data_IF_202367111440
#
_entry.id   IF_202367111440
#
_cell.length_a   1.000
_cell.length_b   1.000
_cell.length_c   1.000
_cell.angle_alpha   90.00
_cell.angle_beta   90.00
_cell.angle_gamma   90.00
#
_symmetry.space_group_name_H-M   'P 1'
#
loop_
_entity.id
_entity.type
_entity.pdbx_description
1 polymer ?
#
# COMPACT_ATOMS: atom_id res chain seq x y z
N UNK A 1 12.87 -17.34 -28.73
CA UNK A 1 12.01 -17.15 -27.68
C UNK A 1 12.34 -16.11 -27.19
N UNK A 2 11.11 -15.32 -27.04
CA UNK A 2 11.26 -13.82 -26.76
C UNK A 2 11.22 -14.71 -24.57
N UNK A 3 12.08 -13.87 -23.59
CA UNK A 3 11.95 -14.26 -22.40
C UNK A 3 10.87 -13.69 -21.82
N UNK A 4 10.43 -14.72 -20.78
CA UNK A 4 8.75 -14.09 -20.34
C UNK A 4 9.60 -13.06 -19.10
N UNK A 5 8.83 -12.33 -19.02
CA UNK A 5 8.90 -11.01 -17.59
C UNK A 5 8.14 -10.93 -16.80
N UNK A 6 8.09 -11.31 -15.79
CA UNK A 6 7.16 -10.69 -14.65
C UNK A 6 7.60 -9.20 -14.76
N UNK A 7 6.35 -8.22 -14.47
CA UNK A 7 7.13 -6.62 -14.39
C UNK A 7 5.62 -6.27 -12.71
N UNK A 8 6.25 -5.78 -12.02
CA UNK A 8 6.03 -4.95 -11.12
C UNK A 8 6.10 -3.21 -11.51
N UNK A 9 4.87 -2.96 -11.66
CA UNK A 9 4.07 -1.44 -12.17
C UNK A 9 4.57 -0.60 -11.19
N UNK A 10 4.92 0.96 -11.92
CA UNK A 10 4.34 1.99 -10.61
C UNK A 10 2.87 1.88 -10.61
N UNK A 11 2.28 2.07 -9.55
CA UNK A 11 0.86 2.20 -8.98
C UNK A 11 0.76 4.20 -9.23
N UNK A 12 0.31 4.28 -10.00
CA UNK A 12 -0.07 6.37 -10.68
C UNK A 12 -1.57 6.41 -10.34
N UNK A 13 -1.90 6.92 -9.22
CA UNK A 13 -3.30 7.21 -8.63
C UNK A 13 -4.41 5.84 -8.72
N UNK A 14 -3.59 4.79 -8.28
CA UNK A 14 -4.10 3.37 -8.56
C UNK A 14 -4.04 2.98 -9.67
N UNK A 15 -3.63 3.03 -10.94
CA UNK A 15 -3.40 3.11 -12.41
C UNK A 15 -1.82 2.30 -12.50
N UNK A 16 -1.74 1.08 -13.07
CA UNK A 16 -0.32 -0.12 -13.26
C UNK A 16 0.00 1.37 -14.67
N UNK A 17 1.41 1.45 -14.32
CA UNK A 17 2.22 2.07 -15.19
C UNK A 17 3.60 1.42 -15.15
N UNK A 18 3.71 1.15 -16.41
CA UNK A 18 5.22 0.76 -17.03
C UNK A 18 6.21 1.83 -16.89
N UNK A 19 7.00 1.95 -15.72
CA UNK A 19 8.03 3.05 -16.32
C UNK A 19 9.10 2.53 -17.18
N UNK A 20 9.94 4.04 -17.78
CA UNK A 20 10.97 3.53 -18.59
C UNK A 20 12.24 3.52 -17.79
N UNK A 21 12.45 3.72 -16.86
CA UNK A 21 13.53 3.43 -15.85
C UNK A 21 12.80 2.23 -14.51
N UNK A 22 13.68 1.15 -14.73
CA UNK A 22 13.62 -0.15 -14.61
C UNK A 22 14.29 -0.73 -13.79
N UNK A 23 14.24 -1.58 -12.69
CA UNK A 23 15.68 -2.34 -11.93
C UNK A 23 14.83 -4.13 -12.26
N UNK A 24 16.02 -5.12 -12.51
CA UNK A 24 15.99 -5.85 -12.80
C UNK A 24 16.47 -6.48 -11.33
N UNK A 25 15.37 -7.57 -10.89
CA UNK A 25 15.58 -8.29 -9.85
C UNK A 25 16.23 -9.79 -10.31
N UNK A 26 15.59 -10.24 -11.24
CA UNK A 26 16.46 -11.61 -11.65
C UNK A 26 15.27 -12.86 -11.39
N UNK A 27 15.66 -13.87 -11.17
CA UNK A 27 15.05 -15.12 -11.18
C UNK A 27 15.11 -15.42 -9.65
N UNK A 28 13.92 -14.50 -9.29
CA UNK A 28 13.43 -14.95 -7.86
C UNK A 28 12.64 -15.30 -7.26
N UNK A 29 11.45 -15.25 -8.71
CA UNK A 29 10.16 -16.08 -8.48
C UNK A 29 10.13 -17.43 -8.50
N UNK A 30 9.42 -18.06 -7.97
CA UNK A 30 9.47 -19.90 -7.91
C UNK A 30 9.07 -20.40 -8.99
N UNK A 31 8.12 -19.54 -10.36
CA UNK A 31 8.10 -20.07 -11.43
C UNK A 31 9.53 -20.04 -12.61
N UNK A 32 11.03 -19.30 -11.72
CA UNK A 32 12.24 -19.25 -12.54
C UNK A 32 11.96 -18.21 -13.69
N UNK A 33 11.04 -17.36 -13.74
CA UNK A 33 10.40 -16.40 -14.70
C UNK A 33 11.52 -14.92 -14.06
N UNK A 34 12.03 -14.26 -15.25
CA UNK A 34 12.53 -13.00 -14.20
C UNK A 34 12.02 -12.13 -13.66
N UNK A 35 12.41 -11.41 -12.77
CA UNK A 35 11.24 -10.65 -12.62
C UNK A 35 11.63 -8.76 -12.41
N UNK A 36 10.96 -8.27 -13.09
CA UNK A 36 11.21 -6.72 -13.39
C UNK A 36 10.28 -5.85 -12.63
N UNK A 37 11.23 -4.23 -11.96
CA UNK A 37 10.29 -3.31 -10.75
C UNK A 37 10.53 -2.31 -11.91
N UNK A 38 9.29 -1.49 -12.24
CA UNK A 38 9.23 -0.36 -12.77
C UNK A 38 9.81 0.82 -11.21
N UNK A 39 10.77 1.74 -12.13
CA UNK A 39 11.40 3.06 -10.94
C UNK A 39 10.39 4.24 -10.97
N UNK A 40 9.38 4.91 -10.25
CA UNK A 40 9.41 6.35 -10.47
C UNK A 40 10.26 7.57 -10.55
N UNK A 41 10.45 7.90 -11.57
CA UNK A 41 11.68 9.08 -11.33
C UNK A 41 11.28 10.06 -11.03
N UNK A 42 11.94 11.09 -11.03
CA UNK A 42 11.88 12.61 -10.22
C UNK A 42 10.90 13.46 -11.50
N UNK A 43 10.75 13.18 -12.99
CA UNK A 43 9.61 13.77 -14.01
C UNK A 43 8.71 13.14 -13.85
N UNK A 44 8.27 12.10 -13.35
CA UNK A 44 6.94 11.35 -13.10
C UNK A 44 6.24 11.99 -11.96
N UNK A 45 7.06 11.77 -10.54
CA UNK A 45 6.70 12.38 -9.77
C UNK A 45 6.16 14.02 -9.77
N UNK A 46 7.18 14.74 -10.27
CA UNK A 46 6.97 16.34 -10.45
C UNK A 46 5.46 16.12 -11.38
N UNK A 47 5.27 15.58 -12.10
CA UNK A 47 3.89 15.46 -12.86
C UNK A 47 2.54 15.17 -12.22
N UNK A 48 2.61 13.98 -11.69
CA UNK A 48 1.95 13.87 -10.80
C UNK A 48 1.75 14.33 -9.41
N UNK A 49 2.54 15.25 -8.85
CA UNK A 49 2.32 15.84 -7.64
C UNK A 49 1.59 17.38 -8.50
N UNK A 50 1.76 17.76 -9.84
CA UNK A 50 0.58 18.39 -10.49
C UNK A 50 -0.80 18.41 -10.64
N UNK A 51 -1.00 16.95 -10.18
CA UNK A 51 -2.79 16.41 -10.22
C UNK A 51 -2.80 15.74 -8.56
N UNK A 52 -2.67 16.23 -7.70
CA UNK A 52 -1.52 15.91 -6.25
C UNK A 52 -3.81 16.06 -6.01
N UNK A 53 -4.28 16.96 -5.81
CA UNK A 53 -5.47 17.53 -5.68
C UNK A 53 -6.43 16.81 -5.65
N UNK A 54 -7.03 16.15 -7.42
CA UNK A 54 -7.19 14.57 -7.81
C UNK A 54 -7.43 13.63 -6.99
N UNK A 55 -6.27 13.24 -6.54
CA UNK A 55 -5.84 12.16 -5.42
C UNK A 55 -6.66 12.46 -4.21
N UNK A 56 -5.79 13.57 -3.44
CA UNK A 56 -7.06 13.98 -2.38
C UNK A 56 -8.40 14.16 -2.73
N UNK A 57 -9.19 14.68 -3.33
CA UNK A 57 -10.50 15.33 -3.71
C UNK A 57 -10.83 13.42 -4.00
N UNK A 58 -10.33 12.60 -4.10
CA UNK A 58 -11.06 10.81 -4.89
C UNK A 58 -10.99 10.42 -2.69
N UNK A 59 -9.68 10.40 -2.29
CA UNK A 59 -9.55 10.02 -1.06
C UNK A 59 -10.72 10.35 -0.30
N UNK A 60 -10.74 11.60 0.14
CA UNK A 60 -11.57 12.69 0.68
C UNK A 60 -13.25 12.30 0.39
N UNK A 61 -13.48 11.70 -0.88
CA UNK A 61 -14.97 11.46 -1.42
C UNK A 61 -15.58 10.25 -0.10
N UNK A 62 -14.53 9.10 0.31
CA UNK A 62 -14.75 8.48 0.60
C UNK A 62 -14.57 8.55 2.18
N UNK A 63 -15.37 7.86 2.73
CA UNK A 63 -15.56 8.01 4.27
C UNK A 63 -14.22 7.85 4.77
N UNK A 64 -13.92 8.31 6.18
CA UNK A 64 -12.65 8.21 6.59
C UNK A 64 -13.01 6.38 7.25
N UNK A 65 -14.50 6.14 7.76
CA UNK A 65 -14.82 4.78 8.31
C UNK A 65 -14.39 3.80 7.69
N UNK A 66 -15.14 3.88 6.37
CA UNK A 66 -14.06 3.17 5.12
C UNK A 66 -12.90 3.11 5.21
N UNK A 67 -12.21 4.13 4.92
CA UNK A 67 -10.59 4.23 4.53
C UNK A 67 -10.18 2.91 5.83
N UNK A 68 -10.38 3.04 6.74
CA UNK A 68 -9.93 2.28 8.13
C UNK A 68 -10.43 0.91 8.18
N UNK A 69 -11.73 -0.01 7.02
CA UNK A 69 -12.72 -0.82 6.33
C UNK A 69 -11.50 -1.31 6.02
N UNK A 70 -11.02 -0.58 4.96
CA UNK A 70 -10.09 -0.85 3.86
C UNK A 70 -8.35 -1.17 4.35
N UNK A 71 -8.16 -0.85 5.28
CA UNK A 71 -6.69 -0.97 5.49
C UNK A 71 -6.69 -2.02 6.31
N UNK A 72 -7.93 -2.78 7.31
CA UNK A 72 -7.75 -3.88 7.77
C UNK A 72 -8.38 -5.07 6.61
N UNK A 73 -8.92 -4.79 5.70
CA UNK A 73 -9.25 -6.04 4.97
C UNK A 73 -7.70 -6.11 3.89
N UNK A 74 -6.61 -4.58 3.72
CA UNK A 74 -5.72 -4.75 3.13
C UNK A 74 -5.02 -6.07 4.15
N UNK A 75 -5.04 -5.95 5.94
CA UNK A 75 -3.85 -6.87 6.38
C UNK A 75 -4.41 -8.19 6.33
N UNK A 76 -5.80 -8.71 6.33
CA UNK A 76 -6.17 -9.98 5.66
C UNK A 76 -5.88 -10.16 5.07
N UNK A 77 -5.94 -9.82 3.43
CA UNK A 77 -5.58 -10.02 2.11
C UNK A 77 -3.83 -10.19 2.45
N UNK A 78 -3.04 -9.56 3.19
CA UNK A 78 -2.06 -9.56 3.14
C UNK A 78 -1.07 -11.00 3.53
N UNK A 79 -1.78 -11.53 4.47
CA UNK A 79 -1.43 -12.26 4.96
C UNK A 79 -1.83 -13.74 4.41
N UNK A 80 -3.02 -13.75 4.12
CA UNK A 80 -3.75 -14.68 3.76
C UNK A 80 -3.85 -15.07 1.89
N UNK A 81 -4.12 -13.93 1.54
CA UNK A 81 -4.34 -13.68 0.23
C UNK A 81 -3.78 -14.42 -1.29
N UNK A 82 -4.44 -14.29 -2.22
CA UNK A 82 -3.61 -14.19 -4.02
C UNK A 82 -4.05 -13.13 -4.40
N UNK A 83 -3.05 -12.54 -4.63
CA UNK A 83 -3.61 -10.95 -5.20
C UNK A 83 -2.75 -10.98 -6.58
N UNK A 84 -2.91 -9.89 -7.47
CA UNK A 84 -2.76 -9.43 -8.50
C UNK A 84 -1.19 -8.92 -7.80
N UNK A 85 -0.51 -9.29 -8.67
CA UNK A 85 0.86 -9.02 -8.52
C UNK A 85 1.49 -8.77 -10.16
N UNK A 86 1.80 -7.61 -10.59
CA UNK A 86 2.19 -7.47 -12.02
C UNK A 86 1.42 -6.52 -12.77
N UNK A 87 1.70 -6.55 -14.39
CA UNK A 87 0.84 -5.98 -15.22
C UNK A 87 -0.11 -6.80 -16.03
N UNK A 88 0.01 -8.27 -16.17
CA UNK A 88 0.12 -9.10 -17.42
C UNK A 88 -1.42 -9.71 -16.54
N UNK A 89 -2.20 -9.57 -15.23
CA UNK A 89 -2.97 -10.19 -15.04
C UNK A 89 -2.27 -11.50 -13.81
N UNK A 90 -1.20 -11.51 -13.73
CA UNK A 90 -0.36 -12.43 -13.03
C UNK A 90 -0.76 -12.30 -11.61
N UNK A 91 -0.92 -13.87 -10.63
CA UNK A 91 -0.98 -13.35 -9.58
C UNK A 91 -0.15 -14.17 -8.56
N UNK A 92 0.02 -13.78 -7.14
CA UNK A 92 1.26 -14.51 -6.24
C UNK A 92 0.65 -15.06 -4.83
N UNK A 93 0.68 -16.11 -5.16
CA UNK A 93 0.28 -16.43 -3.23
C UNK A 93 1.29 -15.63 -2.28
N UNK A 94 0.80 -15.83 -0.56
CA UNK A 94 1.46 -15.69 0.23
C UNK A 94 3.11 -16.42 -0.13
N UNK A 95 2.68 -17.97 -0.34
CA UNK A 95 3.70 -18.64 -0.39
C UNK A 95 5.05 -18.33 -1.03
N UNK A 96 4.54 -17.79 -2.59
CA UNK A 96 5.64 -17.25 -3.12
C UNK A 96 5.94 -15.64 -2.83
N UNK A 97 5.31 -15.47 -2.15
CA UNK A 97 5.91 -13.55 -1.97
C UNK A 97 6.95 -13.71 -0.98
N UNK A 98 6.66 -14.85 -0.16
CA UNK A 98 7.75 -15.41 1.30
C UNK A 98 8.65 -15.73 0.36
N UNK A 99 9.03 -16.74 -0.85
CA UNK A 99 10.35 -16.99 -1.09
C UNK A 99 10.71 -16.41 -2.23
N UNK A 100 9.75 -14.90 -2.60
CA UNK A 100 10.56 -14.18 -3.56
C UNK A 100 11.44 -12.91 -2.57
N UNK A 101 10.45 -12.74 -1.18
CA UNK A 101 11.41 -11.74 -0.31
C UNK A 101 12.51 -12.33 0.66
N UNK A 102 12.93 -13.87 0.28
CA UNK A 102 13.83 -14.22 1.27
C UNK A 102 14.73 -14.29 0.29
N UNK A 103 14.54 -14.67 -1.18
CA UNK A 103 15.94 -14.64 -2.45
C UNK A 103 16.34 -13.11 -2.21
N UNK A 104 15.39 -12.39 -2.48
CA UNK A 104 16.08 -10.65 -1.94
C UNK A 104 16.55 -10.00 -1.22
N UNK A 105 16.31 -10.80 0.21
CA UNK A 105 16.85 -10.17 1.10
C UNK A 105 17.79 -10.75 1.77
N UNK A 106 17.65 -12.20 1.80
CA UNK A 106 18.32 -13.40 2.37
C UNK A 106 18.05 -13.46 3.80
N UNK A 107 16.91 -12.99 3.86
CA UNK A 107 16.42 -13.26 5.34
C UNK A 107 15.70 -14.89 5.00
N UNK A 108 15.67 -15.52 6.31
CA UNK A 108 15.25 -17.09 6.54
C UNK A 108 13.40 -16.55 6.16
N UNK A 109 12.87 -17.51 5.53
CA UNK A 109 11.37 -17.75 5.06
C UNK A 109 10.57 -17.34 7.03
N UNK A 110 11.03 -17.72 7.77
CA UNK A 110 10.72 -17.47 9.19
C UNK A 110 10.56 -16.02 9.91
N UNK A 111 11.48 -15.24 9.29
CA UNK A 111 11.69 -13.67 9.64
C UNK A 111 10.71 -13.31 8.52
N UNK A 112 10.76 -13.41 7.08
CA UNK A 112 10.04 -12.85 6.31
C UNK A 112 8.98 -13.13 7.05
N UNK A 113 8.06 -13.91 7.35
CA UNK A 113 6.55 -13.78 7.64
C UNK A 113 6.57 -13.51 9.52
N UNK A 114 7.60 -13.42 10.13
CA UNK A 114 7.69 -12.55 11.33
C UNK A 114 7.18 -11.19 10.87
N UNK A 115 7.84 -10.66 9.92
CA UNK A 115 7.83 -9.62 9.17
C UNK A 115 7.01 -9.09 8.09
N UNK A 116 5.95 -9.94 7.81
CA UNK A 116 4.30 -9.83 7.38
C UNK A 116 3.96 -9.94 8.52
N UNK A 117 3.24 -10.47 9.64
CA UNK A 117 2.99 -10.42 10.64
C UNK A 117 2.93 -8.52 10.91
N UNK A 118 4.24 -8.39 11.60
CA UNK A 118 4.20 -6.70 12.00
C UNK A 118 3.78 -6.05 11.01
N UNK A 119 3.43 -6.05 9.84
CA UNK A 119 3.19 -4.89 8.90
C UNK A 119 1.64 -5.00 9.12
N UNK A 120 0.97 -6.37 9.14
CA UNK A 120 -0.20 -7.05 8.82
C UNK A 120 -1.10 -5.79 10.27
N UNK A 121 -0.48 -6.66 11.63
CA UNK A 121 -0.46 -6.05 12.79
C UNK A 121 -1.07 -4.27 12.90
N UNK A 122 -0.32 -3.57 12.17
CA UNK A 122 -0.36 -2.03 12.27
C UNK A 122 -1.58 -1.61 11.62
N UNK A 123 -1.55 -2.41 10.42
CA UNK A 123 -3.01 -2.20 9.02
C UNK A 123 -4.31 -2.64 10.17
N UNK A 124 -4.46 -3.61 10.86
CA UNK A 124 -5.29 -4.70 11.45
C UNK A 124 -5.78 -3.59 13.14
N UNK A 125 -4.55 -2.93 13.63
CA UNK A 125 -5.04 -2.28 14.37
C UNK A 125 -4.90 -0.80 13.94
N UNK A 126 -5.50 -0.44 12.99
CA UNK A 126 -5.18 0.86 12.54
C UNK A 126 -6.11 2.11 13.25
N UNK A 127 -7.42 1.26 13.69
CA UNK A 127 -8.52 2.08 14.36
C UNK A 127 -7.79 2.64 15.73
N UNK A 128 -7.06 1.71 16.66
CA UNK A 128 -6.58 1.87 17.76
C UNK A 128 -5.24 2.75 17.57
N UNK A 129 -4.61 2.80 16.60
CA UNK A 129 -3.15 3.55 16.17
C UNK A 129 -3.93 5.08 16.18
N UNK A 130 -4.94 5.28 15.09
CA UNK A 130 -5.91 6.61 14.93
C UNK A 130 -6.07 7.25 16.38
N UNK A 131 -7.38 6.27 16.93
CA UNK A 131 -7.52 7.11 17.91
C UNK A 131 -6.13 7.42 19.54
N UNK A 132 -5.07 6.46 19.36
CA UNK A 132 -3.93 6.81 20.21
C UNK A 132 -3.29 8.64 19.88
N UNK A 133 -3.41 8.48 18.41
CA UNK A 133 -2.31 9.88 17.91
C UNK A 133 -3.83 11.34 17.88
N UNK A 134 -5.13 10.62 17.84
CA UNK A 134 -5.74 11.87 17.93
C UNK A 134 -6.31 12.05 18.86
N UNK A 135 -5.85 11.36 20.50
CA UNK A 135 -6.40 11.30 21.83
C UNK A 135 -7.78 11.41 21.74
N UNK A 136 -8.46 10.10 20.96
CA UNK A 136 -9.54 9.45 21.41
C UNK A 136 -10.39 9.89 20.38
N UNK A 137 -10.23 11.18 19.71
CA UNK A 137 -11.50 11.29 18.40
C UNK A 137 -11.98 10.63 17.24
N UNK A 138 -13.16 10.17 17.42
CA UNK A 138 -13.78 9.59 16.37
C UNK A 138 -13.18 9.70 14.73
N UNK A 139 -13.24 9.02 14.31
CA UNK A 139 -13.28 9.08 12.99
C UNK A 139 -14.08 10.19 11.83
N UNK A 140 -14.97 10.13 12.51
CA UNK A 140 -15.87 12.02 11.68
C UNK A 140 -15.29 12.78 11.53
N UNK A 141 -14.41 13.20 12.31
CA UNK A 141 -13.15 14.53 12.35
C UNK A 141 -12.72 14.29 11.07
N UNK A 142 -12.00 13.71 10.57
CA UNK A 142 -11.59 14.06 8.81
C UNK A 142 -12.47 14.06 8.08
N UNK A 143 -13.64 13.53 7.91
CA UNK A 143 -14.77 13.99 6.92
C UNK A 143 -15.19 14.80 7.35
N UNK A 144 -15.93 15.55 8.33
CA UNK A 144 -16.42 16.86 8.74
C UNK A 144 -15.43 18.11 9.20
N UNK A 145 -14.09 18.22 9.52
CA UNK A 145 -13.41 18.76 10.23
C UNK A 145 -13.75 18.96 11.91
N UNK A 146 -14.66 18.39 12.54
CA UNK A 146 -15.13 18.60 13.44
C UNK A 146 -15.61 17.70 14.40
N UNK A 147 -15.56 17.22 15.39
CA UNK A 147 -15.65 15.95 16.27
C UNK A 147 -15.96 16.78 17.83
N UNK A 148 -16.60 15.23 18.59
CA UNK A 148 -16.87 15.64 20.27
C UNK A 148 -15.76 15.19 21.21
N UNK A 149 -15.15 15.58 21.98
CA UNK A 149 -14.86 14.71 22.83
C UNK A 149 -15.03 14.90 24.42
N UNK A 150 -16.31 14.40 24.82
CA UNK A 150 -17.11 14.39 26.12
C UNK A 150 -17.66 15.40 25.87
N UNK A 151 -17.25 16.27 26.64
CA UNK A 151 -18.25 17.56 26.33
C UNK A 151 -17.57 19.50 25.48
N UNK A 152 -16.36 18.40 25.23
CA UNK A 152 -15.59 19.54 24.03
C UNK A 152 -15.73 19.64 22.62
N UNK A 153 -16.25 20.48 22.12
CA UNK A 153 -16.19 20.50 20.14
C UNK A 153 -14.91 21.01 20.13
N UNK A 154 -14.57 20.41 19.49
CA UNK A 154 -12.90 19.76 18.56
C UNK A 154 -12.83 20.03 17.14
N UNK A 155 -12.57 20.83 17.04
CA UNK A 155 -12.14 21.74 15.20
C UNK A 155 -10.96 21.09 15.16
N UNK A 156 -10.64 20.41 13.46
CA UNK A 156 -9.81 20.11 12.48
C UNK A 156 -9.21 21.21 12.13
N UNK A 157 -8.28 21.64 11.94
CA UNK A 157 -8.02 23.02 10.50
C UNK A 157 -6.61 22.33 10.20
N UNK A 158 -7.00 21.99 8.89
CA UNK A 158 -5.44 21.40 8.39
C UNK A 158 -4.59 22.43 8.27
N UNK A 159 -3.38 22.57 8.61
CA UNK A 159 -2.45 23.69 8.50
C UNK A 159 -1.50 23.84 7.18
N UNK A 160 -1.47 22.82 6.83
CA UNK A 160 -0.67 22.44 5.43
C UNK A 160 -1.43 21.63 4.28
N UNK A 161 -1.44 22.39 2.73
CA UNK A 161 -1.91 21.80 1.52
C UNK A 161 -0.98 21.06 1.22
#
# INVERSE_FOLDING_TARGET
MEEKISHIPVLRFGEAYRSLDTNDLGNVLRSGVRLEVSVANAGIIRRDKLSIEKGRSALRAIPADTLLDYAEKAAELYLDGELPFGMDGETQSVGDYVAALSELTGLPHSLCRSNMFKVAAALQNIRAVLTGLTRGLPPELFDKGCARLGDIDMNFYPIAD
#
